data_IF_968174238245
#
_entry.id   IF_968174238245
#
_cell.length_a   1.000
_cell.length_b   1.000
_cell.length_c   1.000
_cell.angle_alpha   90.00
_cell.angle_beta   90.00
_cell.angle_gamma   90.00
#
_symmetry.space_group_name_H-M   'P 1'
#
loop_
_entity.id
_entity.type
_entity.pdbx_description
1 polymer ?
#
# COMPACT_ATOMS: atom_id res chain seq x y z
N UNK A 1 0.22 -29.40 7.84
CA UNK A 1 1.15 -28.67 8.00
C UNK A 1 0.46 -27.10 8.49
N UNK A 2 -0.18 -26.58 8.63
CA UNK A 2 -1.04 -25.18 9.09
C UNK A 2 0.06 -23.71 9.17
N UNK A 3 0.89 -23.92 7.71
CA UNK A 3 1.81 -22.45 8.17
C UNK A 3 1.09 -21.23 7.70
N UNK A 4 -0.29 -21.51 7.62
CA UNK A 4 -1.21 -20.23 7.15
C UNK A 4 -2.03 -19.53 8.24
N UNK A 5 -1.30 -19.80 9.09
CA UNK A 5 -2.06 -19.07 10.57
C UNK A 5 -1.43 -17.38 10.90
N UNK A 6 0.22 -17.34 10.45
CA UNK A 6 0.64 -16.43 10.69
C UNK A 6 0.49 -15.18 9.67
N UNK A 7 0.34 -15.63 8.02
CA UNK A 7 0.56 -14.67 7.23
C UNK A 7 -0.93 -14.31 7.01
N UNK A 8 -1.89 -15.43 6.96
CA UNK A 8 -3.96 -14.56 7.46
C UNK A 8 -3.93 -13.73 8.65
N UNK A 9 -3.10 -14.14 9.50
CA UNK A 9 -3.66 -12.48 10.75
C UNK A 9 -2.68 -11.66 10.71
N UNK A 10 -1.66 -11.54 9.39
CA UNK A 10 -1.19 -10.14 9.12
C UNK A 10 -2.09 -9.84 8.24
N UNK A 11 -2.85 -10.31 7.14
CA UNK A 11 -3.80 -9.91 6.48
C UNK A 11 -5.00 -9.19 7.48
N UNK A 12 -5.44 -9.62 8.13
CA UNK A 12 -6.39 -9.61 8.97
C UNK A 12 -6.15 -8.21 9.79
N UNK A 13 -5.21 -7.89 10.31
CA UNK A 13 -4.93 -7.35 11.08
C UNK A 13 -4.48 -5.85 9.94
N UNK A 14 -4.12 -6.04 9.00
CA UNK A 14 -4.17 -4.97 7.76
C UNK A 14 -5.21 -4.49 7.12
N UNK A 15 -6.41 -5.24 7.20
CA UNK A 15 -7.52 -4.93 6.70
C UNK A 15 -8.23 -3.85 8.06
N UNK A 16 -8.00 -4.08 8.89
CA UNK A 16 -8.60 -3.68 10.06
C UNK A 16 -7.98 -2.56 10.53
N UNK A 17 -6.85 -2.48 10.55
CA UNK A 17 -5.57 -1.31 10.53
C UNK A 17 -4.45 -0.84 9.85
N UNK A 18 -4.19 -0.34 8.48
CA UNK A 18 -3.85 -0.24 7.56
C UNK A 18 -2.82 0.87 8.18
N UNK A 19 -2.42 1.50 9.59
CA UNK A 19 -1.72 1.78 9.37
C UNK A 19 -0.52 1.57 10.98
N UNK A 20 -1.02 0.11 11.63
CA UNK A 20 -0.76 -0.26 12.65
C UNK A 20 0.53 -1.21 11.78
N UNK A 21 0.53 -1.81 10.60
CA UNK A 21 1.58 -2.74 9.81
C UNK A 21 2.77 -2.28 9.38
N UNK A 22 3.49 -2.79 9.65
CA UNK A 22 4.98 -2.94 8.49
C UNK A 22 4.85 -3.06 7.62
N UNK A 23 4.77 -1.49 6.91
CA UNK A 23 4.53 -1.56 5.37
C UNK A 23 6.05 -1.33 4.68
N UNK A 24 7.52 -1.69 5.19
CA UNK A 24 9.09 -1.69 4.77
C UNK A 24 8.59 -3.26 4.82
N UNK A 25 8.23 -4.24 5.92
CA UNK A 25 8.50 -5.92 5.34
C UNK A 25 7.51 -5.84 4.74
N UNK A 26 6.65 -5.07 4.46
CA UNK A 26 5.35 -5.74 3.09
C UNK A 26 6.19 -5.79 2.01
N UNK A 27 6.95 -4.58 1.51
CA UNK A 27 7.57 -4.36 0.48
C UNK A 27 8.85 -5.47 0.05
N UNK A 28 9.58 -5.37 1.07
CA UNK A 28 10.75 -6.39 1.34
C UNK A 28 10.57 -8.11 0.70
N UNK A 29 9.63 -8.40 1.31
CA UNK A 29 8.37 -9.60 0.94
C UNK A 29 8.03 -9.55 -0.81
N UNK A 30 7.32 -8.00 -0.92
CA UNK A 30 7.15 -8.19 -2.30
C UNK A 30 8.20 -7.67 -3.47
N UNK A 31 9.54 -7.33 -3.22
CA UNK A 31 10.90 -7.18 -3.69
C UNK A 31 11.81 -8.45 -3.96
N UNK A 32 11.27 -9.22 -2.84
CA UNK A 32 13.00 -10.49 -2.85
C UNK A 32 12.49 -12.05 -2.39
N UNK A 33 10.79 -11.80 -2.21
CA UNK A 33 10.43 -13.23 -2.09
C UNK A 33 10.74 -14.40 -3.13
N UNK A 34 11.40 -15.34 -3.04
CA UNK A 34 11.33 -16.37 -4.23
C UNK A 34 10.20 -16.79 -4.86
N UNK A 35 9.08 -17.04 -4.30
CA UNK A 35 7.90 -17.38 -4.79
C UNK A 35 7.36 -16.44 -5.84
N UNK A 36 6.75 -16.68 -6.86
CA UNK A 36 6.23 -15.43 -7.87
C UNK A 36 4.79 -15.22 -7.35
N UNK A 37 4.32 -16.19 -6.74
CA UNK A 37 2.54 -15.59 -6.10
C UNK A 37 2.83 -14.66 -5.38
N UNK A 38 3.24 -14.99 -4.24
CA UNK A 38 3.86 -14.53 -2.91
C UNK A 38 4.06 -13.29 -3.64
N UNK A 39 5.07 -13.00 -4.40
CA UNK A 39 5.68 -11.79 -4.72
C UNK A 39 4.00 -10.91 -4.73
N UNK A 40 3.24 -11.36 -6.04
CA UNK A 40 2.01 -10.73 -6.31
C UNK A 40 1.04 -10.34 -5.53
N UNK A 41 1.23 -11.72 -4.42
CA UNK A 41 0.04 -10.76 -3.41
C UNK A 41 0.92 -9.90 -2.17
N UNK A 42 1.99 -10.10 -2.07
CA UNK A 42 2.88 -9.05 -0.85
C UNK A 42 2.57 -7.36 -1.58
N UNK A 43 2.71 -7.32 -3.41
CA UNK A 43 3.13 -6.20 -4.19
C UNK A 43 1.30 -5.76 -3.98
N UNK A 44 -0.08 -6.47 -3.84
CA UNK A 44 -1.10 -5.50 -4.08
C UNK A 44 -1.43 -5.62 -2.49
N UNK A 45 -1.07 -6.39 -1.44
CA UNK A 45 -1.15 -5.68 -0.13
C UNK A 45 -0.13 -4.34 0.39
N UNK A 46 0.88 -4.30 -0.29
CA UNK A 46 1.27 -3.27 -0.36
C UNK A 46 1.21 -2.01 -1.19
N UNK A 47 0.31 -1.91 -2.03
CA UNK A 47 -0.43 -1.10 -2.99
C UNK A 47 -1.41 -0.53 -2.40
N UNK A 48 -2.55 -1.76 -1.22
CA UNK A 48 -3.47 -1.52 -0.53
C UNK A 48 -3.60 -0.62 0.36
N UNK A 49 -2.36 -1.08 0.59
CA UNK A 49 -1.84 -0.32 2.31
C UNK A 49 -1.73 1.57 1.62
N UNK A 50 -1.06 1.38 0.78
CA UNK A 50 -0.44 2.88 0.64
C UNK A 50 -1.79 3.75 0.47
N UNK A 51 -2.94 3.21 -0.43
CA UNK A 51 -3.55 3.82 -1.03
C UNK A 51 -4.68 4.38 0.31
N UNK A 52 -5.01 3.18 1.01
CA UNK A 52 -5.75 3.62 2.08
C UNK A 52 -5.12 4.44 3.76
N UNK A 53 -3.64 4.22 3.16
CA UNK A 53 -3.37 5.76 4.10
C UNK A 53 -3.19 6.87 3.37
N UNK A 54 -2.92 6.79 2.30
CA UNK A 54 -3.20 8.05 1.47
C UNK A 54 -4.53 8.76 1.45
N UNK A 55 -5.62 7.39 0.96
CA UNK A 55 -7.29 8.06 1.82
C UNK A 55 -7.68 9.01 2.92
N UNK A 56 -6.39 8.36 3.77
CA UNK A 56 -6.94 8.77 5.26
C UNK A 56 -6.14 9.98 5.70
N UNK A 57 -5.18 10.97 4.87
CA UNK A 57 -4.31 11.50 4.69
C UNK A 57 -5.21 12.55 4.15
N UNK A 58 -5.77 12.60 2.97
CA UNK A 58 -6.44 13.60 2.20
C UNK A 58 -7.61 13.66 3.01
N UNK A 59 -8.47 13.06 3.46
CA UNK A 59 -9.63 12.80 4.14
C UNK A 59 -9.37 13.76 5.70
N UNK A 60 -8.15 13.26 6.29
CA UNK A 60 -7.75 14.68 7.06
C UNK A 60 -7.36 15.96 6.48
N UNK A 61 -8.12 17.02 7.29
CA UNK A 61 -8.68 18.17 6.79
C UNK A 61 -7.47 19.58 6.65
N UNK A 62 -6.75 18.63 6.09
CA UNK A 62 -5.10 19.54 6.56
C UNK A 62 -4.68 20.15 4.86
N UNK A 63 -5.32 18.87 3.43
CA UNK A 63 -5.37 19.24 2.50
C UNK A 63 -5.99 19.88 2.13
N UNK A 64 -6.19 21.35 2.06
CA UNK A 64 -6.98 22.54 1.01
C UNK A 64 -6.64 22.60 -0.15
N UNK A 65 -7.13 21.87 -0.75
CA UNK A 65 -7.03 21.78 -2.62
C UNK A 65 -7.32 23.43 -2.82
N UNK A 66 -6.57 24.60 -2.65
CA UNK A 66 -6.82 25.70 -3.56
C UNK A 66 -7.38 25.54 -4.55
N UNK A 67 -8.52 25.74 -5.00
CA UNK A 67 -9.17 26.03 -6.50
C UNK A 67 -8.00 27.15 -6.92
N UNK A 68 -7.54 27.21 -7.97
CA UNK A 68 -6.44 28.28 -8.88
C UNK A 68 -5.27 27.95 -9.33
N UNK A 69 -4.31 26.65 -8.83
CA UNK A 69 -2.62 26.75 -9.47
C UNK A 69 -2.93 24.96 -9.35
N UNK A 70 -3.31 24.45 -10.29
CA UNK A 70 -2.63 23.02 -10.29
C UNK A 70 -0.68 22.84 -9.84
N UNK A 71 -0.45 22.59 -8.79
CA UNK A 71 0.99 22.86 -9.13
C UNK A 71 0.79 20.98 -8.94
N UNK A 72 1.76 20.19 -9.66
CA UNK A 72 2.50 18.84 -9.07
C UNK A 72 2.95 18.86 -7.77
N UNK A 73 1.99 18.46 -7.35
CA UNK A 73 3.04 18.03 -5.78
C UNK A 73 1.94 16.53 -5.72
N UNK A 74 3.19 15.35 -6.03
CA UNK A 74 2.65 13.96 -5.28
C UNK A 74 1.98 13.32 -6.09
N UNK A 75 1.66 13.29 -7.36
CA UNK A 75 1.19 12.63 -8.48
C UNK A 75 1.70 11.86 -9.60
N UNK A 76 3.29 12.27 -8.91
CA UNK A 76 4.34 11.84 -10.33
C UNK A 76 5.17 10.46 -10.30
N UNK A 77 3.78 9.55 -9.64
CA UNK A 77 4.15 8.09 -10.56
C UNK A 77 2.56 7.18 -10.38
N UNK A 78 2.02 7.53 -11.14
CA UNK A 78 1.22 6.92 -11.59
C UNK A 78 1.55 5.88 -12.80
N UNK A 79 2.37 4.67 -12.89
CA UNK A 79 2.69 4.13 -13.60
C UNK A 79 2.35 4.15 -14.65
N UNK A 80 2.97 5.01 -15.82
CA UNK A 80 2.55 4.86 -17.65
C UNK A 80 3.29 3.32 -18.06
N UNK A 81 2.53 2.48 -18.08
CA UNK A 81 2.81 1.33 -18.69
C UNK A 81 2.87 1.47 -20.30
N UNK A 82 3.67 1.94 -21.21
CA UNK A 82 4.26 1.97 -22.32
C UNK A 82 4.71 0.87 -22.80
N UNK A 83 3.23 0.44 -23.88
CA UNK A 83 3.80 -0.80 -24.95
C UNK A 83 5.24 -0.65 -25.38
#
# INVERSE_FOLDING_TARGET
MTKSSKEVATIDQLLADPWAVDIQGIWEQAAHNPDPDKRKLFDALHTYVLDKRQERIINEKHFVIYHGRVKESVIGMKRRHKI
#
